data_IF_474113233407
#
_entry.id   IF_474113233407
#
_cell.length_a   1.000
_cell.length_b   1.000
_cell.length_c   1.000
_cell.angle_alpha   90.00
_cell.angle_beta   90.00
_cell.angle_gamma   90.00
#
_symmetry.space_group_name_H-M   'P 1'
#
loop_
_entity.id
_entity.type
_entity.pdbx_description
1 polymer ?
#
# COMPACT_ATOMS: atom_id res chain seq x y z
N UNK A 1 -12.77 13.13 0.45
CA UNK A 1 -12.63 11.87 1.28
C UNK A 1 -13.15 11.02 -0.04
N UNK A 2 -14.57 10.88 0.34
CA UNK A 2 -15.21 9.56 -0.94
C UNK A 2 -14.54 9.73 -2.05
N UNK A 3 -14.26 10.96 -2.82
CA UNK A 3 -14.03 10.79 -3.82
C UNK A 3 -12.46 10.56 -4.43
N UNK A 4 -11.60 10.12 -3.22
CA UNK A 4 -10.34 9.63 -3.16
C UNK A 4 -10.38 8.33 -2.29
N UNK A 5 -11.61 8.18 -1.87
CA UNK A 5 -11.92 6.41 -1.66
C UNK A 5 -11.92 6.16 -3.13
N UNK A 6 -12.97 6.42 -3.83
CA UNK A 6 -12.87 6.19 -5.54
C UNK A 6 -11.79 6.14 -6.12
N UNK A 7 -10.82 6.84 -5.81
CA UNK A 7 -9.91 6.16 -6.68
C UNK A 7 -8.77 5.40 -6.32
N UNK A 8 -9.15 4.97 -4.84
CA UNK A 8 -8.41 3.66 -4.31
C UNK A 8 -8.91 2.20 -5.59
N UNK A 9 -7.97 1.52 -6.13
CA UNK A 9 -8.29 0.52 -6.24
C UNK A 9 -9.01 -0.64 -5.90
N UNK A 10 -9.92 -0.76 -6.56
CA UNK A 10 -11.14 -2.27 -6.06
C UNK A 10 -10.79 -3.24 -5.17
N UNK A 11 -9.62 -3.97 -5.72
CA UNK A 11 -8.71 -4.71 -5.01
C UNK A 11 -8.15 -4.55 -3.61
N UNK A 12 -7.57 -3.60 -3.68
CA UNK A 12 -6.89 -3.24 -2.37
C UNK A 12 -7.95 -2.79 -1.65
N UNK A 13 -9.04 -1.49 -1.31
CA UNK A 13 -10.06 -1.27 -0.20
C UNK A 13 -11.50 -2.60 -0.09
N UNK A 14 -11.41 -3.55 -1.24
CA UNK A 14 -12.35 -4.60 -0.89
C UNK A 14 -12.68 -5.19 0.78
N UNK A 15 -11.58 -5.25 1.39
CA UNK A 15 -11.29 -6.04 2.17
C UNK A 15 -11.24 -4.83 3.49
N UNK A 16 -11.50 -3.56 2.94
CA UNK A 16 -12.13 -2.37 4.45
C UNK A 16 -12.98 -2.62 4.47
N UNK A 17 -13.70 -2.58 5.88
CA UNK A 17 -14.93 -2.86 6.78
C UNK A 17 -15.48 -1.92 7.23
N UNK A 18 -14.62 -0.42 7.21
CA UNK A 18 -15.17 0.93 7.06
C UNK A 18 -14.11 2.18 7.26
N UNK A 19 -14.75 3.13 6.92
CA UNK A 19 -13.97 4.20 7.48
C UNK A 19 -14.48 5.47 7.77
N UNK A 20 -13.76 5.79 8.79
CA UNK A 20 -14.35 7.29 9.75
C UNK A 20 -13.66 8.26 9.82
N UNK A 21 -14.27 9.49 9.82
CA UNK A 21 -13.82 10.68 9.51
C UNK A 21 -13.27 11.13 11.23
N UNK A 22 -12.81 11.12 11.34
CA UNK A 22 -12.68 11.04 13.36
C UNK A 22 -11.65 12.43 13.57
N UNK A 23 -12.18 13.83 12.68
CA UNK A 23 -11.18 15.20 13.18
C UNK A 23 -12.45 16.25 12.56
N UNK A 24 -12.38 17.43 13.16
CA UNK A 24 -12.81 18.50 13.15
C UNK A 24 -12.47 19.04 11.74
N UNK A 25 -11.08 18.36 10.62
CA UNK A 25 -10.48 18.77 9.90
C UNK A 25 -8.86 19.43 10.25
N UNK A 26 -9.01 18.70 11.41
CA UNK A 26 -7.48 19.42 12.23
C UNK A 26 -6.36 17.98 12.19
N UNK A 27 -5.54 18.12 11.47
CA UNK A 27 -4.62 17.11 11.68
C UNK A 27 -3.75 16.40 10.44
N UNK A 28 -2.91 15.35 10.12
CA UNK A 28 -2.47 15.06 8.78
C UNK A 28 -2.08 13.57 9.05
N UNK A 29 -2.93 13.25 9.70
CA UNK A 29 -2.61 11.62 9.74
C UNK A 29 -3.43 10.46 9.67
N UNK A 30 -3.53 9.36 9.38
CA UNK A 30 -4.84 8.16 9.23
C UNK A 30 -3.89 6.79 9.96
N UNK A 31 -4.85 6.49 10.68
CA UNK A 31 -4.90 4.68 11.20
C UNK A 31 -5.24 3.93 10.56
N UNK A 32 -5.51 2.46 10.51
CA UNK A 32 -6.17 1.16 10.91
C UNK A 32 -6.57 0.82 11.65
N UNK A 33 -7.29 0.06 12.58
CA UNK A 33 -7.48 -1.07 13.29
C UNK A 33 -8.73 -2.01 12.80
N UNK A 34 -8.87 -3.32 12.37
CA UNK A 34 -9.76 -4.51 12.91
C UNK A 34 -10.41 -4.05 11.35
N UNK A 35 -9.49 -3.69 10.32
CA UNK A 35 -9.91 -2.95 8.82
C UNK A 35 -10.49 -1.65 8.76
N UNK A 36 -11.32 -0.97 9.65
CA UNK A 36 -12.05 0.11 9.86
C UNK A 36 -10.47 1.28 9.52
N UNK A 37 -10.86 2.25 8.76
CA UNK A 37 -9.59 3.36 8.65
C UNK A 37 -9.83 4.17 8.83
N UNK A 38 -9.33 5.21 9.75
CA UNK A 38 -9.64 6.55 10.16
C UNK A 38 -8.68 7.60 9.68
N UNK A 39 -9.33 8.82 9.26
CA UNK A 39 -8.88 9.96 8.62
C UNK A 39 -8.55 10.81 9.73
N UNK A 40 -7.64 11.74 9.53
CA UNK A 40 -7.48 12.46 10.78
C UNK A 40 -7.55 13.64 10.74
N UNK A 41 -7.45 13.61 9.03
CA UNK A 41 -7.05 15.26 8.04
C UNK A 41 -8.47 15.19 7.04
N UNK A 42 -8.88 16.67 6.63
CA UNK A 42 -9.79 16.55 5.33
C UNK A 42 -9.18 16.30 3.96
N UNK A 43 -7.77 16.65 3.87
CA UNK A 43 -7.13 16.72 2.37
C UNK A 43 -6.25 15.51 2.83
N UNK A 44 -6.30 14.12 2.77
CA UNK A 44 -5.86 13.35 2.51
C UNK A 44 -5.46 13.11 0.86
N UNK A 45 -4.07 12.65 0.76
CA UNK A 45 -3.48 12.44 -0.48
C UNK A 45 -4.21 10.91 -1.16
N UNK A 46 -4.49 10.50 -2.11
CA UNK A 46 -4.95 9.09 -3.12
C UNK A 46 -4.12 7.96 -1.80
N UNK A 47 -2.37 8.49 -1.97
CA UNK A 47 -1.73 7.32 -1.52
C UNK A 47 -2.04 6.89 -0.16
N UNK A 48 -2.34 7.96 0.68
CA UNK A 48 -2.50 7.72 2.37
C UNK A 48 -3.90 6.55 2.47
N UNK A 49 -4.90 6.95 1.22
CA UNK A 49 -5.94 5.85 1.35
C UNK A 49 -5.23 4.63 0.58
N UNK A 50 -4.71 4.66 -0.45
CA UNK A 50 -4.43 3.09 -1.08
C UNK A 50 -2.82 2.15 0.23
N UNK A 51 -2.64 2.86 1.00
CA UNK A 51 -1.41 2.38 2.19
C UNK A 51 -2.48 2.25 3.41
N UNK A 52 -3.40 3.12 3.80
CA UNK A 52 -4.23 2.43 4.73
C UNK A 52 -4.88 1.09 4.49
N UNK A 53 -5.71 1.21 3.12
CA UNK A 53 -6.32 0.08 2.77
C UNK A 53 -5.16 -1.41 2.95
N UNK A 54 -3.86 -1.02 2.49
CA UNK A 54 -3.48 -2.18 2.33
C UNK A 54 -3.06 -3.00 3.43
N UNK A 55 -3.27 -1.97 4.75
CA UNK A 55 -3.38 -2.77 5.74
C UNK A 55 -4.47 -3.99 6.05
N UNK A 56 -5.44 -3.44 5.54
CA UNK A 56 -6.61 -4.52 5.27
C UNK A 56 -6.69 -5.84 4.44
N UNK A 57 -5.90 -5.14 3.40
CA UNK A 57 -5.25 -6.18 1.99
C UNK A 57 -4.33 -7.22 2.88
N UNK A 58 -3.93 -7.09 3.89
CA UNK A 58 -2.55 -7.78 4.24
C UNK A 58 -2.79 -9.06 4.60
N UNK A 59 -3.34 -9.20 5.84
CA UNK A 59 -4.45 -10.56 5.61
C UNK A 59 -3.24 -11.72 6.10
N UNK A 60 -2.23 -11.05 6.84
CA UNK A 60 -0.72 -11.70 7.53
C UNK A 60 0.04 -12.07 5.91
N UNK A 61 0.47 -11.56 5.21
CA UNK A 61 0.72 -11.41 4.07
C UNK A 61 2.34 -10.89 4.82
N UNK A 62 2.08 -9.93 5.82
CA UNK A 62 3.35 -8.98 6.02
C UNK A 62 4.01 -9.77 7.29
N UNK A 63 3.32 -10.46 7.92
CA UNK A 63 3.81 -11.66 8.78
C UNK A 63 4.32 -12.67 8.41
N UNK A 64 4.36 -12.88 6.92
CA UNK A 64 4.81 -14.42 6.38
C UNK A 64 6.30 -14.21 6.43
N UNK A 65 7.01 -15.53 6.13
CA UNK A 65 8.20 -15.59 5.98
C UNK A 65 8.42 -15.18 4.67
N UNK A 66 7.86 -15.22 3.59
CA UNK A 66 7.85 -15.05 2.13
C UNK A 66 8.25 -13.45 2.17
N UNK A 67 7.07 -13.05 2.49
CA UNK A 67 7.70 -11.34 2.90
C UNK A 67 8.80 -10.91 3.53
N UNK A 68 9.09 -11.77 4.88
CA UNK A 68 10.40 -10.56 5.40
C UNK A 68 11.53 -11.39 4.20
N UNK A 69 11.38 -12.79 3.79
CA UNK A 69 12.86 -13.17 2.84
C UNK A 69 13.31 -12.34 1.62
N UNK A 70 11.73 -11.59 0.94
CA UNK A 70 11.51 -10.62 0.19
C UNK A 70 12.49 -9.54 0.31
N UNK A 71 11.90 -8.55 1.24
CA UNK A 71 12.60 -7.21 2.28
C UNK A 71 13.83 -7.53 2.27
N UNK A 72 14.29 -8.87 2.84
CA UNK A 72 16.06 -8.91 3.13
C UNK A 72 16.82 -9.24 2.48
N UNK A 73 16.32 -9.96 1.34
CA UNK A 73 16.98 -9.97 -0.16
C UNK A 73 17.09 -8.50 -1.09
N UNK A 74 16.16 -7.54 -0.74
CA UNK A 74 16.63 -6.17 -1.42
C UNK A 74 17.67 -4.95 -0.56
N UNK A 75 17.96 -4.23 -1.41
CA UNK A 75 19.11 -3.28 -0.73
C UNK A 75 18.27 -1.72 -0.39
N UNK A 76 16.95 -1.65 -0.46
CA UNK A 76 16.10 -0.40 0.38
C UNK A 76 14.33 -0.95 0.43
N UNK A 77 14.13 -0.13 0.91
CA UNK A 77 12.42 -0.26 1.28
C UNK A 77 11.89 1.51 0.83
N UNK A 78 10.93 1.53 0.41
CA UNK A 78 10.43 2.69 -0.56
C UNK A 78 10.42 3.93 0.11
N UNK A 79 10.44 4.13 1.87
CA UNK A 79 11.30 5.02 2.48
C UNK A 79 11.21 4.98 3.78
N UNK A 80 11.77 5.99 4.54
CA UNK A 80 12.57 5.81 5.80
C UNK A 80 10.49 5.31 6.71
N UNK A 81 9.72 5.40 6.05
CA UNK A 81 8.44 5.20 6.93
C UNK A 81 8.43 3.39 7.38
N UNK A 82 8.54 2.75 6.02
CA UNK A 82 8.78 1.50 5.98
C UNK A 82 9.78 0.77 6.49
N UNK A 83 10.53 1.68 7.21
CA UNK A 83 11.52 0.75 7.82
C UNK A 83 10.97 0.41 9.34
N UNK A 84 9.45 0.82 9.60
CA UNK A 84 9.00 0.99 11.07
C UNK A 84 8.99 -0.40 11.55
N UNK A 85 8.22 -0.87 10.34
CA UNK A 85 7.77 -2.42 10.60
C UNK A 85 7.42 -3.33 9.26
N UNK A 86 7.23 -4.64 8.93
CA UNK A 86 7.45 -5.24 8.18
C UNK A 86 5.65 -5.02 7.72
N UNK A 87 4.34 -4.49 8.29
CA UNK A 87 3.68 -4.67 7.94
C UNK A 87 2.91 -2.67 7.07
N UNK A 88 4.19 -1.99 8.19
CA UNK A 88 4.52 -0.43 7.25
C UNK A 88 5.11 -0.52 5.73
N UNK A 89 5.91 -1.53 5.74
CA UNK A 89 6.78 -1.96 4.37
C UNK A 89 5.63 -2.61 3.36
N UNK A 90 4.83 -3.33 4.07
CA UNK A 90 3.81 -4.54 2.68
C UNK A 90 2.95 -3.08 1.95
N UNK A 91 2.57 -2.19 3.46
CA UNK A 91 1.49 -1.09 3.18
C UNK A 91 1.98 0.33 1.66
N UNK A 92 3.60 0.89 2.13
CA UNK A 92 4.30 1.22 1.36
C UNK A 92 4.34 1.05 -0.29
N UNK A 93 5.08 -0.48 -0.39
CA UNK A 93 5.23 -1.34 -1.24
C UNK A 93 3.71 -1.57 -2.28
N UNK A 94 2.98 -1.41 -1.39
CA UNK A 94 1.40 -1.68 -2.30
C UNK A 94 1.25 -0.59 -2.89
N UNK A 95 1.48 0.67 -2.49
CA UNK A 95 1.51 2.09 -2.97
C UNK A 95 2.75 2.32 -4.01
N UNK A 96 3.48 2.09 -4.17
CA UNK A 96 4.09 2.05 -5.31
C UNK A 96 4.21 1.19 -6.43
N UNK A 97 3.69 -0.16 -6.06
CA UNK A 97 3.22 -1.26 -7.00
C UNK A 97 1.81 -0.48 -7.63
N UNK A 98 1.18 0.19 -7.14
CA UNK A 98 -0.22 0.71 -7.50
C UNK A 98 0.30 1.82 -8.55
N UNK A 99 0.82 2.70 -8.41
CA UNK A 99 1.83 3.45 -8.68
C UNK A 99 2.71 2.64 -10.38
N UNK A 100 3.18 1.98 -10.24
CA UNK A 100 3.55 1.30 -11.50
C UNK A 100 2.91 0.69 -12.38
N UNK A 101 1.83 0.01 -11.90
CA UNK A 101 0.97 -0.65 -12.40
C UNK A 101 -0.31 0.87 -13.20
N UNK A 102 -0.57 1.32 -12.52
CA UNK A 102 -1.38 2.71 -13.58
C UNK A 102 -0.76 3.93 -14.30
N UNK A 103 1.05 3.40 -13.98
CA UNK A 103 1.69 4.02 -14.95
C UNK A 103 2.53 3.12 -16.34
N UNK A 104 1.84 1.84 -16.30
CA UNK A 104 1.83 1.03 -17.32
C UNK A 104 3.84 0.55 -17.35
N UNK A 105 4.24 0.84 -15.98
CA UNK A 105 5.81 0.22 -15.36
C UNK A 105 5.87 -0.90 -15.14
N UNK A 106 5.22 -1.24 -14.64
CA UNK A 106 5.11 -2.91 -13.90
C UNK A 106 5.62 -3.87 -14.20
N UNK A 107 6.20 -3.78 -15.34
CA UNK A 107 6.90 -4.71 -16.41
C UNK A 107 8.70 -5.03 -16.60
N UNK A 108 9.10 -3.74 -15.92
CA UNK A 108 10.33 -3.12 -16.38
C UNK A 108 10.69 -2.58 -15.08
N UNK A 109 11.27 -3.53 -13.55
CA UNK A 109 11.92 -2.51 -13.05
C UNK A 109 13.58 -2.54 -12.73
N UNK A 110 13.92 -3.39 -13.97
CA UNK A 110 15.58 -4.05 -13.86
C UNK A 110 16.11 -2.49 -14.26
N UNK A 111 15.45 -1.16 -14.69
CA UNK A 111 16.08 -0.07 -15.80
C UNK A 111 15.41 0.91 -14.39
N UNK A 112 14.90 0.77 -13.62
CA UNK A 112 13.83 2.09 -12.56
C UNK A 112 14.64 2.47 -11.54
N UNK A 113 14.32 3.68 -10.67
CA UNK A 113 14.67 3.53 -9.36
C UNK A 113 14.00 2.54 -7.98
N UNK A 114 13.46 1.71 -8.60
CA UNK A 114 12.93 0.78 -7.94
C UNK A 114 13.75 -1.64 -7.77
N UNK A 115 15.02 -0.99 -8.58
CA UNK A 115 15.25 -2.34 -8.75
C UNK A 115 16.04 -2.67 -7.20
N UNK A 116 16.33 -1.90 -6.54
CA UNK A 116 16.82 -2.07 -5.26
C UNK A 116 15.48 -2.76 -4.50
N UNK A 117 14.32 -2.40 -4.65
CA UNK A 117 13.02 -3.21 -3.76
C UNK A 117 12.37 -4.20 -4.75
N UNK A 118 13.15 -4.93 -5.49
CA UNK A 118 12.19 -6.10 -7.12
C UNK A 118 11.88 -7.09 -6.29
N UNK A 119 12.22 -7.57 -5.17
CA UNK A 119 11.59 -8.89 -4.37
C UNK A 119 10.35 -8.22 -3.44
N UNK A 120 10.93 -7.36 -3.14
CA UNK A 120 9.44 -6.61 -2.67
C UNK A 120 7.80 -6.56 -3.67
N UNK A 121 8.26 -5.56 -4.71
CA UNK A 121 7.46 -5.79 -5.98
C UNK A 121 7.07 -6.95 -6.75
N UNK A 122 7.96 -7.96 -6.52
CA UNK A 122 7.73 -8.98 -7.11
C UNK A 122 6.70 -9.85 -6.09
N UNK A 123 6.94 -9.93 -4.48
CA UNK A 123 5.70 -10.76 -3.27
C UNK A 123 4.79 -9.70 -3.78
N UNK A 124 4.54 -8.14 -4.14
CA UNK A 124 2.96 -7.17 -4.13
C UNK A 124 2.79 -8.10 -5.61
N UNK A 125 3.25 -7.79 -6.80
CA UNK A 125 2.60 -8.75 -7.94
C UNK A 125 2.11 -9.88 -8.02
N UNK A 126 2.35 -10.88 -6.71
CA UNK A 126 1.58 -11.84 -6.78
C UNK A 126 0.27 -11.59 -5.97
N UNK A 127 0.26 -10.49 -4.74
CA UNK A 127 -1.12 -10.48 -4.23
C UNK A 127 -2.31 -9.23 -4.90
N UNK A 128 -1.64 -8.54 -5.79
CA UNK A 128 -2.34 -7.54 -6.68
C UNK A 128 -1.51 -7.79 -8.31
N UNK A 129 -2.18 -8.77 -8.28
CA UNK A 129 -1.86 -8.84 -9.71
C UNK A 129 -1.68 -7.68 -11.30
N UNK A 130 -0.94 -7.34 -11.98
CA UNK A 130 -1.09 -5.86 -12.35
C UNK A 130 -2.78 -5.65 -13.70
N UNK A 131 -3.16 -6.75 -13.71
CA UNK A 131 -4.18 -7.24 -15.04
C UNK A 131 -5.25 -7.10 -13.94
N UNK A 132 -5.60 -7.31 -12.74
CA UNK A 132 -6.47 -7.45 -11.81
C UNK A 132 -6.70 -6.08 -11.06
N UNK A 133 -5.91 -5.45 -11.22
CA UNK A 133 -5.99 -4.26 -10.10
C UNK A 133 -6.96 -3.12 -10.01
N UNK A 134 -7.19 -2.73 -11.18
CA UNK A 134 -8.18 -2.22 -11.76
C UNK A 134 -9.46 -2.54 -12.16
N UNK A 135 -9.47 -3.49 -12.38
CA UNK A 135 -10.46 -4.41 -12.87
C UNK A 135 -11.54 -4.58 -12.01
#
# INVERSE_FOLDING_TARGET
>A
MATHMGMCPYKIRRYDQGMVAASRGIGSGAGSSGDVIVFFGANMRVTVFIHESAHSLDRGSSASNAWHQAVSKDSCVPDVYADTSYAECFAQVAVIWTYLVGTGRSKNFGGSQFVCMKHQLEFMAKILPAHELFN
#
